data_IF_115096779131
#
_entry.id   IF_115096779131
#
_cell.length_a   1.000
_cell.length_b   1.000
_cell.length_c   1.000
_cell.angle_alpha   90.00
_cell.angle_beta   90.00
_cell.angle_gamma   90.00
#
_symmetry.space_group_name_H-M   'P 1'
#
loop_
_entity.id
_entity.type
_entity.pdbx_description
1 polymer ?
#
# COMPACT_ATOMS: atom_id res chain seq x y z
N UNK A 1 3.98 10.42 28.03
CA UNK A 1 4.51 11.27 27.65
C UNK A 1 4.21 11.81 25.75
N UNK A 2 4.45 12.74 25.35
CA UNK A 2 4.40 13.10 24.39
C UNK A 2 5.61 12.38 23.24
N UNK A 3 5.16 11.60 22.43
CA UNK A 3 6.04 11.16 20.96
C UNK A 3 6.21 12.32 20.60
N UNK A 4 7.40 12.40 20.38
CA UNK A 4 7.91 13.62 19.46
C UNK A 4 7.82 13.35 17.81
N UNK A 5 7.57 13.83 16.95
CA UNK A 5 7.24 13.77 15.80
C UNK A 5 8.75 13.11 15.06
N UNK A 6 8.68 11.47 14.74
CA UNK A 6 9.74 11.09 13.78
C UNK A 6 9.80 11.35 12.70
N UNK A 7 10.32 12.19 11.74
CA UNK A 7 10.52 12.57 10.62
C UNK A 7 10.81 11.89 9.71
N UNK A 8 11.55 10.70 10.20
CA UNK A 8 11.93 9.34 9.29
C UNK A 8 10.34 8.74 9.05
N UNK A 9 9.30 8.36 9.81
CA UNK A 9 8.34 7.89 9.65
C UNK A 9 7.51 8.50 8.78
N UNK A 10 7.40 10.09 9.08
CA UNK A 10 6.77 10.55 8.00
C UNK A 10 7.20 10.52 6.24
N UNK A 11 8.57 10.46 5.84
CA UNK A 11 9.20 9.57 5.07
C UNK A 11 8.72 8.58 4.83
N UNK A 12 8.27 7.81 5.49
CA UNK A 12 7.87 6.38 4.92
C UNK A 12 6.48 6.35 4.39
N UNK A 13 5.76 7.24 5.43
CA UNK A 13 4.29 7.16 4.97
C UNK A 13 4.42 8.21 3.22
N UNK A 14 5.14 9.15 3.28
CA UNK A 14 5.02 10.04 1.92
C UNK A 14 5.50 8.76 0.89
N UNK A 15 6.90 8.14 1.00
CA UNK A 15 7.02 7.29 0.29
C UNK A 15 6.06 6.29 -0.35
N UNK A 16 5.43 5.35 0.71
CA UNK A 16 4.26 4.80 0.94
C UNK A 16 2.62 5.55 -0.37
N UNK A 17 2.94 6.86 0.20
CA UNK A 17 1.49 7.13 -0.77
C UNK A 17 1.90 7.21 -2.39
N UNK A 18 3.13 7.85 -2.64
CA UNK A 18 3.64 7.90 -3.99
C UNK A 18 3.65 6.54 -4.31
N UNK A 19 4.28 5.64 -4.04
CA UNK A 19 4.21 4.26 -4.39
C UNK A 19 2.66 3.79 -4.93
N UNK A 20 1.30 4.30 -3.96
CA UNK A 20 0.07 4.10 -4.15
C UNK A 20 -0.53 4.68 -5.59
N UNK A 21 0.25 5.81 -5.67
CA UNK A 21 -0.43 6.94 -6.81
C UNK A 21 0.08 6.42 -7.96
N UNK A 22 1.55 5.93 -8.22
CA UNK A 22 2.29 5.56 -9.00
C UNK A 22 1.70 4.49 -9.98
N UNK A 23 1.75 3.23 -8.78
CA UNK A 23 0.71 2.15 -9.41
C UNK A 23 -0.41 1.98 -9.76
N UNK A 24 -1.65 3.24 -9.46
CA UNK A 24 -2.68 3.58 -9.69
C UNK A 24 -3.33 3.85 -11.11
N UNK A 25 -2.13 5.18 -11.21
CA UNK A 25 -2.03 6.23 -12.00
C UNK A 25 -1.23 5.64 -13.36
N UNK A 26 -0.08 4.89 -12.91
CA UNK A 26 0.81 4.26 -14.08
C UNK A 26 1.20 5.32 -15.39
N UNK A 27 1.65 6.43 -14.33
CA UNK A 27 2.65 7.77 -15.70
C UNK A 27 3.15 7.38 -16.44
N UNK A 28 4.16 6.17 -16.32
CA UNK A 28 4.98 5.50 -17.37
C UNK A 28 4.27 4.54 -17.78
N UNK A 29 2.94 4.33 -18.77
CA UNK A 29 2.75 3.91 -19.89
C UNK A 29 3.44 4.39 -20.97
N UNK A 30 3.94 2.37 -21.60
CA UNK A 30 4.31 2.23 -23.18
C UNK A 30 3.30 1.97 -24.09
N UNK A 31 3.20 2.39 -25.11
CA UNK A 31 2.57 1.37 -26.25
C UNK A 31 3.12 0.24 -27.31
N UNK A 32 3.05 -0.57 -26.73
CA UNK A 32 3.78 -1.59 -27.40
C UNK A 32 2.75 -2.09 -28.70
N UNK A 33 2.83 -1.92 -29.55
CA UNK A 33 3.01 -2.82 -31.36
C UNK A 33 3.47 -4.00 -31.15
N UNK A 34 2.77 -4.69 -32.24
CA UNK A 34 3.76 -6.02 -33.15
C UNK A 34 4.66 -5.24 -33.99
N UNK A 35 5.24 -4.33 -34.22
CA UNK A 35 6.10 -3.85 -34.85
C UNK A 35 7.32 -2.95 -33.65
N UNK A 36 7.06 -2.74 -32.43
CA UNK A 36 7.53 -2.60 -31.73
C UNK A 36 8.95 -3.20 -31.68
N UNK A 37 10.19 -2.22 -31.89
CA UNK A 37 11.69 -2.57 -31.78
C UNK A 37 11.57 -3.32 -30.39
N UNK A 38 12.55 -4.85 -30.21
CA UNK A 38 13.00 -5.47 -29.33
C UNK A 38 13.16 -5.00 -28.30
N UNK A 39 14.30 -4.31 -28.03
CA UNK A 39 14.97 -3.04 -26.91
C UNK A 39 13.79 -2.50 -26.49
N UNK A 40 13.07 -1.69 -26.93
CA UNK A 40 11.86 -1.17 -25.92
C UNK A 40 10.80 -1.43 -25.56
N UNK A 41 10.90 -3.34 -26.41
CA UNK A 41 9.31 -4.51 -25.73
C UNK A 41 10.17 -4.56 -24.39
N UNK A 42 11.91 -4.71 -24.54
CA UNK A 42 12.28 -5.44 -23.57
C UNK A 42 12.39 -4.38 -22.44
N UNK A 43 12.58 -3.50 -22.74
CA UNK A 43 12.73 -1.85 -21.77
C UNK A 43 11.49 -1.94 -20.91
N UNK A 44 10.44 -1.82 -21.50
CA UNK A 44 9.17 -1.68 -21.09
C UNK A 44 8.74 -2.81 -20.25
N UNK A 45 9.22 -3.59 -20.87
CA UNK A 45 8.71 -4.86 -19.35
C UNK A 45 9.73 -4.84 -18.41
N UNK A 46 10.91 -4.42 -18.47
CA UNK A 46 11.83 -4.00 -17.16
C UNK A 46 11.09 -3.17 -16.09
N UNK A 47 10.91 -2.05 -16.51
CA UNK A 47 10.75 -0.93 -16.20
C UNK A 47 9.10 -1.27 -15.58
N UNK A 48 8.08 -1.82 -16.08
CA UNK A 48 6.77 -2.52 -15.60
C UNK A 48 6.77 -3.22 -14.54
N UNK A 49 8.22 -4.46 -14.61
CA UNK A 49 8.19 -5.55 -13.81
C UNK A 49 8.89 -4.80 -12.00
N UNK A 50 10.08 -3.83 -12.41
CA UNK A 50 10.30 -2.89 -11.22
C UNK A 50 9.53 -2.39 -10.76
N UNK A 51 8.66 -1.62 -11.56
CA UNK A 51 7.25 -0.41 -10.99
C UNK A 51 6.82 -1.26 -9.82
N UNK A 52 6.29 -2.67 -10.39
CA UNK A 52 5.03 -3.59 -9.66
C UNK A 52 5.76 -3.80 -8.69
N UNK A 53 7.31 -4.47 -8.44
CA UNK A 53 7.93 -5.02 -7.37
C UNK A 53 8.27 -3.49 -6.30
N UNK A 54 8.50 -2.22 -6.99
CA UNK A 54 8.44 -0.79 -6.09
C UNK A 54 7.21 -1.14 -5.21
N UNK A 55 6.31 -0.76 -6.00
CA UNK A 55 4.57 -0.40 -5.71
C UNK A 55 4.24 -0.93 -4.77
N UNK A 56 4.34 -2.34 -5.06
CA UNK A 56 3.94 -3.23 -4.12
C UNK A 56 3.84 -3.70 -2.59
N UNK A 57 5.35 -3.01 -2.19
CA UNK A 57 5.72 -2.25 -1.12
C UNK A 57 5.31 -0.63 -0.34
N UNK A 58 4.20 -0.67 -0.88
CA UNK A 58 3.56 0.80 -0.15
C UNK A 58 2.44 0.40 1.13
N UNK A 59 1.93 -0.50 0.59
CA UNK A 59 1.15 -1.20 1.63
C UNK A 59 1.38 -2.06 2.97
N UNK A 60 2.56 -2.79 2.62
CA UNK A 60 3.31 -3.22 3.82
C UNK A 60 3.91 -2.46 4.57
N UNK A 61 3.92 -1.46 3.65
CA UNK A 61 5.02 0.08 4.45
C UNK A 61 4.01 0.74 5.25
N UNK A 62 3.02 1.01 5.00
CA UNK A 62 2.06 1.65 6.00
C UNK A 62 1.31 0.85 6.89
N UNK A 63 1.11 -0.56 6.60
CA UNK A 63 1.15 -1.95 8.14
C UNK A 63 2.28 -1.85 8.87
N UNK A 64 3.52 -1.56 8.84
CA UNK A 64 5.06 -1.70 9.35
C UNK A 64 4.71 -0.34 9.93
N UNK A 65 4.55 0.87 9.39
CA UNK A 65 4.86 2.13 10.01
C UNK A 65 3.56 2.20 10.98
N UNK A 66 2.20 2.04 10.58
CA UNK A 66 1.29 1.56 11.34
C UNK A 66 1.43 1.12 12.92
N UNK A 67 1.82 -0.42 12.90
CA UNK A 67 2.02 -0.93 13.64
C UNK A 67 3.15 -0.52 15.08
N UNK A 68 4.42 -0.07 14.00
CA UNK A 68 5.18 0.34 14.59
C UNK A 68 4.62 1.77 15.48
N UNK A 69 4.07 2.29 15.06
CA UNK A 69 3.61 3.63 16.04
C UNK A 69 2.09 3.50 17.39
N UNK A 70 1.78 1.74 16.63
CA UNK A 70 1.09 1.19 17.81
C UNK A 70 2.17 0.44 19.14
N UNK A 71 2.94 -0.23 18.65
CA UNK A 71 4.15 -0.32 20.06
C UNK A 71 4.83 0.44 20.67
N UNK A 72 5.06 1.44 19.62
CA UNK A 72 6.06 2.69 20.13
C UNK A 72 5.61 3.36 21.92
N UNK A 73 3.72 3.52 21.30
CA UNK A 73 2.93 4.12 22.25
C UNK A 73 2.67 2.75 23.76
N UNK A 74 3.30 1.96 23.75
CA UNK A 74 2.97 0.81 24.60
C UNK A 74 1.48 0.81 25.16
N UNK A 75 0.48 0.42 24.50
CA UNK A 75 -0.79 0.50 23.93
C UNK A 75 -1.22 -0.82 25.45
N UNK A 76 -2.07 0.21 26.68
CA UNK A 76 -2.53 -0.30 27.66
C UNK A 76 -4.33 0.26 26.67
N UNK A 77 -4.87 -0.41 27.58
CA UNK A 77 -6.72 -0.90 27.12
C UNK A 77 -7.38 0.17 26.64
N UNK A 78 -7.34 1.31 27.14
CA UNK A 78 -7.84 3.07 26.85
C UNK A 78 -7.32 3.49 25.38
N UNK A 79 -5.90 3.31 25.49
CA UNK A 79 -5.28 3.41 24.09
C UNK A 79 -5.54 3.08 22.58
N UNK A 80 -5.40 1.26 23.01
CA UNK A 80 -6.10 0.27 21.57
C UNK A 80 -7.52 0.71 21.62
N UNK A 81 -8.35 0.96 22.79
CA UNK A 81 -9.96 0.99 22.36
C UNK A 81 -10.17 2.59 21.43
N UNK A 82 -8.81 3.80 22.02
CA UNK A 82 -9.08 5.17 21.31
C UNK A 82 -8.91 4.61 19.63
N UNK A 83 -7.62 4.17 19.61
CA UNK A 83 -7.67 3.37 18.01
C UNK A 83 -8.06 3.10 17.67
N UNK A 84 -8.65 1.75 18.02
CA UNK A 84 -9.69 0.95 16.94
C UNK A 84 -10.91 1.61 16.71
N UNK A 85 -11.35 2.49 17.79
CA UNK A 85 -12.46 3.81 17.77
C UNK A 85 -12.37 4.64 16.37
N UNK A 86 -11.05 5.16 16.65
CA UNK A 86 -10.85 6.13 15.37
C UNK A 86 -10.55 5.17 13.73
N UNK A 87 -10.01 4.19 13.64
CA UNK A 87 -9.90 4.04 12.72
C UNK A 87 -11.21 3.51 12.17
N UNK A 88 -11.93 2.29 13.16
CA UNK A 88 -13.27 2.34 12.88
C UNK A 88 -13.92 3.23 12.23
N UNK A 89 -13.74 4.36 12.66
CA UNK A 89 -14.55 5.84 12.43
C UNK A 89 -14.43 6.28 10.77
N UNK A 90 -12.81 6.10 10.41
CA UNK A 90 -12.41 6.38 9.29
C UNK A 90 -13.12 5.35 8.23
N UNK A 91 -13.08 4.44 8.84
CA UNK A 91 -13.13 2.92 7.69
C UNK A 91 -14.70 3.25 7.61
N UNK A 92 -15.31 3.32 8.45
CA UNK A 92 -16.91 3.49 8.47
C UNK A 92 -17.37 5.06 7.31
N UNK A 93 -16.42 5.92 7.60
CA UNK A 93 -16.80 7.05 6.87
C UNK A 93 -16.57 6.94 5.42
N UNK A 94 -15.56 6.42 5.10
CA UNK A 94 -14.80 6.10 3.80
C UNK A 94 -15.63 4.72 3.16
N UNK A 95 -16.18 4.11 3.95
CA UNK A 95 -16.95 3.01 3.43
C UNK A 95 -18.07 3.48 2.85
N UNK A 96 -18.89 4.26 3.74
CA UNK A 96 -20.21 5.04 2.88
C UNK A 96 -19.92 6.03 1.81
N UNK A 97 -18.83 6.84 2.06
CA UNK A 97 -18.90 7.28 1.10
C UNK A 97 -18.57 6.39 -0.33
N UNK A 98 -17.17 5.80 -0.34
CA UNK A 98 -17.52 4.66 -1.69
C UNK A 98 -19.00 4.54 -2.12
N UNK A 99 -19.56 3.64 -1.02
CA UNK A 99 -20.71 3.03 -1.38
C UNK A 99 -21.52 4.30 -2.16
N UNK A 100 -21.89 5.18 -1.66
CA UNK A 100 -22.55 6.60 -2.21
C UNK A 100 -22.15 6.90 -4.01
N UNK A 101 -20.75 7.12 -3.35
CA UNK A 101 -19.82 7.40 -4.89
C UNK A 101 -20.31 6.12 -6.17
N UNK A 102 -20.23 5.28 -5.68
CA UNK A 102 -20.44 3.77 -6.41
C UNK A 102 -22.33 4.25 -6.97
N UNK A 103 -23.09 4.13 -6.24
CA UNK A 103 -24.54 5.11 -6.59
C UNK A 103 -24.62 6.09 -7.20
N UNK A 104 -23.88 6.97 -7.73
CA UNK A 104 -24.11 7.90 -8.26
C UNK A 104 -23.36 7.82 -9.63
N UNK A 105 -22.20 6.87 -9.39
CA UNK A 105 -21.57 6.87 -10.81
C UNK A 105 -22.17 5.77 -11.63
N UNK A 106 -22.41 4.34 -11.31
CA UNK A 106 -23.27 2.65 -11.82
C UNK A 106 -24.73 3.25 -11.69
N UNK A 107 -25.48 4.06 -10.89
CA UNK A 107 -26.86 4.05 -10.39
C UNK A 107 -27.41 2.49 -10.26
N UNK A 108 -26.58 1.45 -9.90
CA UNK A 108 -26.40 0.39 -9.41
C UNK A 108 -26.86 0.72 -7.77
N UNK A 109 -27.56 -0.53 -7.20
CA UNK A 109 -27.52 -0.81 -5.55
C UNK A 109 -26.90 -2.12 -5.44
N UNK A 110 -25.70 -2.35 -4.93
CA UNK A 110 -25.05 -3.42 -4.54
C UNK A 110 -25.32 -4.11 -3.23
N UNK A 111 -25.70 -5.52 -3.91
CA UNK A 111 -25.71 -7.02 -3.62
C UNK A 111 -24.95 -6.68 -1.92
N UNK A 112 -26.08 -6.78 -0.91
CA UNK A 112 -25.03 -7.11 0.52
C UNK A 112 -24.36 -8.32 0.38
N UNK A 113 -22.88 -8.11 0.92
CA UNK A 113 -21.91 -9.45 0.66
C UNK A 113 -20.52 -9.16 1.96
N UNK A 114 -20.10 -10.27 2.24
CA UNK A 114 -18.99 -9.96 3.23
C UNK A 114 -17.75 -8.79 2.72
N UNK A 115 -17.91 -9.06 1.51
CA UNK A 115 -16.59 -8.18 0.71
C UNK A 115 -17.14 -6.49 0.49
N UNK A 116 -18.34 -6.05 0.80
CA UNK A 116 -18.54 -4.77 0.97
C UNK A 116 -18.50 -4.92 2.58
N UNK A 117 -18.31 -5.56 3.43
CA UNK A 117 -18.33 -5.27 4.93
C UNK A 117 -17.08 -4.90 5.36
N UNK A 118 -16.47 -5.65 4.50
CA UNK A 118 -14.70 -5.41 4.80
C UNK A 118 -14.41 -4.58 4.08
N UNK A 119 -14.99 -4.10 3.20
CA UNK A 119 -14.61 -2.60 2.66
C UNK A 119 -14.11 -2.48 0.96
N UNK A 120 -13.95 -4.12 0.35
CA UNK A 120 -13.62 -4.28 -1.02
C UNK A 120 -14.29 -4.23 -2.12
N UNK A 121 -15.94 -4.56 -1.61
CA UNK A 121 -16.16 -3.87 -2.74
C UNK A 121 -17.29 -2.79 -2.67
N UNK A 122 -18.46 -2.14 -2.86
CA UNK A 122 -18.30 -2.79 -4.57
C UNK A 122 -16.71 -2.31 -5.28
N UNK A 123 -16.75 -2.60 -6.78
CA UNK A 123 -15.68 -1.89 -7.34
C UNK A 123 -16.15 -0.93 -8.40
N UNK A 124 -15.12 -0.27 -8.86
CA UNK A 124 -15.45 1.18 -9.16
C UNK A 124 -15.23 1.06 -10.70
N UNK A 125 -15.89 1.49 -11.66
CA UNK A 125 -15.56 1.47 -13.11
C UNK A 125 -14.09 1.76 -13.50
N UNK A 126 -13.36 1.20 -14.60
CA UNK A 126 -12.06 1.31 -14.81
C UNK A 126 -11.31 1.30 -13.52
N UNK A 127 -11.39 1.25 -12.39
CA UNK A 127 -10.66 1.52 -11.32
C UNK A 127 -10.66 0.28 -10.20
N UNK A 128 -11.32 -0.42 -10.44
CA UNK A 128 -11.57 -1.95 -9.81
C UNK A 128 -12.19 -1.52 -8.07
N UNK A 129 -11.47 -2.67 -7.24
CA UNK A 129 -11.78 -2.91 -5.92
C UNK A 129 -11.63 -1.51 -4.66
N UNK A 130 -12.42 -1.30 -4.18
CA UNK A 130 -12.20 0.09 -3.23
C UNK A 130 -10.94 -0.92 -2.25
N UNK A 131 -10.24 0.30 -2.08
CA UNK A 131 -9.06 0.57 -1.12
C UNK A 131 -9.33 0.11 0.22
N UNK A 132 -10.79 0.22 0.62
CA UNK A 132 -10.19 0.55 2.35
C UNK A 132 -10.36 -1.02 3.15
N UNK A 133 -10.61 -1.88 2.51
CA UNK A 133 -10.04 -3.07 3.02
C UNK A 133 -8.61 -3.06 4.08
N UNK A 134 -7.65 -2.05 3.40
CA UNK A 134 -6.80 -2.32 4.11
C UNK A 134 -7.11 -1.59 5.44
N UNK A 135 -7.89 -0.67 5.63
CA UNK A 135 -8.63 -0.19 6.78
C UNK A 135 -8.99 -1.48 7.95
N UNK A 136 -9.93 -2.44 6.88
CA UNK A 136 -10.81 -3.70 8.18
C UNK A 136 -9.07 -4.44 8.13
N UNK A 137 -8.16 -4.93 7.44
CA UNK A 137 -7.08 -5.28 7.77
C UNK A 137 -6.48 -4.51 8.93
N UNK A 138 -6.37 -3.05 9.16
CA UNK A 138 -5.46 -2.66 10.05
C UNK A 138 -6.07 -2.61 11.01
N UNK A 139 -7.65 -2.95 11.28
CA UNK A 139 -8.35 -2.71 12.68
C UNK A 139 -7.78 -4.49 12.98
N UNK A 140 -7.73 -5.28 12.18
CA UNK A 140 -7.48 -6.29 12.57
C UNK A 140 -6.17 -6.80 13.02
N UNK A 141 -5.28 -6.38 12.35
CA UNK A 141 -3.48 -6.37 12.77
C UNK A 141 -3.61 -5.57 14.02
N UNK A 142 -4.28 -4.73 14.40
CA UNK A 142 -4.00 -3.92 15.52
C UNK A 142 -4.61 -4.82 16.84
N UNK A 143 -5.63 -5.16 16.63
CA UNK A 143 -6.30 -6.17 17.49
C UNK A 143 -5.57 -7.64 17.97
N UNK A 144 -4.69 -8.04 16.98
CA UNK A 144 -3.71 -9.00 17.18
C UNK A 144 -2.57 -8.85 17.37
N UNK A 145 -2.14 -6.97 16.89
CA UNK A 145 -0.74 -6.32 18.00
C UNK A 145 -1.04 -6.36 19.45
N UNK A 146 -2.32 -5.96 19.60
CA UNK A 146 -2.31 -5.46 21.32
C UNK A 146 -3.07 -7.01 22.25
N UNK A 147 -3.62 -8.17 21.45
CA UNK A 147 -3.33 -9.27 22.04
C UNK A 147 -1.58 -10.10 22.17
N UNK A 148 -1.20 -9.73 21.19
CA UNK A 148 0.33 -9.94 21.53
C UNK A 148 1.13 -9.72 22.31
N UNK A 149 1.04 -8.12 22.63
CA UNK A 149 1.52 -7.11 23.35
C UNK A 149 1.14 -7.60 24.55
N UNK A 150 0.06 -8.56 24.76
CA UNK A 150 -0.36 -9.07 26.21
C UNK A 150 0.89 -10.26 26.62
N UNK A 151 1.31 -10.46 26.17
CA UNK A 151 1.89 -12.03 26.18
C UNK A 151 3.13 -11.54 27.06
N UNK A 152 2.89 -11.93 28.12
CA UNK A 152 4.02 -11.68 29.68
C UNK A 152 5.27 -12.54 29.37
N UNK A 153 5.52 -13.54 28.87
CA UNK A 153 6.48 -14.67 28.68
C UNK A 153 7.32 -14.30 27.48
N UNK A 154 8.78 -13.87 27.70
CA UNK A 154 9.78 -13.63 26.45
C UNK A 154 9.74 -14.64 25.25
N UNK A 155 10.12 -15.65 26.13
CA UNK A 155 10.24 -17.06 25.48
C UNK A 155 8.63 -17.03 24.68
N UNK A 156 7.71 -17.36 24.94
CA UNK A 156 6.38 -17.40 24.22
C UNK A 156 6.44 -16.59 23.27
N UNK A 157 6.57 -15.04 23.17
CA UNK A 157 6.74 -14.26 22.26
C UNK A 157 7.85 -14.77 21.14
N UNK A 158 9.04 -15.24 21.59
CA UNK A 158 10.07 -15.39 20.64
C UNK A 158 9.71 -16.76 19.93
N UNK A 159 8.85 -17.24 20.61
CA UNK A 159 8.24 -18.88 19.48
C UNK A 159 7.44 -18.71 18.69
N UNK A 160 6.31 -17.82 19.37
CA UNK A 160 5.02 -17.44 18.36
C UNK A 160 5.79 -16.51 17.08
N UNK A 161 6.68 -15.84 16.97
CA UNK A 161 7.52 -14.92 16.15
C UNK A 161 8.12 -16.04 15.52
N UNK A 162 8.91 -17.04 15.55
CA UNK A 162 9.25 -17.69 14.87
C UNK A 162 8.39 -18.71 13.85
N UNK A 163 7.55 -18.87 14.70
CA UNK A 163 6.43 -19.66 14.26
C UNK A 163 5.84 -18.69 13.13
N UNK A 164 4.95 -17.73 13.42
CA UNK A 164 4.58 -16.73 12.50
C UNK A 164 5.16 -15.96 10.96
N UNK A 165 6.41 -15.96 10.84
CA UNK A 165 7.38 -15.47 10.42
C UNK A 165 7.68 -16.38 9.21
N UNK A 166 8.00 -18.04 10.29
CA UNK A 166 8.95 -18.94 9.45
C UNK A 166 7.69 -19.52 8.33
N UNK A 167 6.44 -19.77 9.22
CA UNK A 167 5.07 -20.11 8.45
C UNK A 167 4.59 -19.27 7.24
N UNK A 168 4.53 -17.95 7.54
CA UNK A 168 4.53 -16.77 6.45
C UNK A 168 5.41 -17.10 5.23
N UNK A 169 6.23 -17.16 5.64
CA UNK A 169 7.55 -17.38 4.40
C UNK A 169 7.38 -18.61 3.99
N UNK A 170 7.48 -19.37 4.39
CA UNK A 170 6.80 -20.83 3.64
C UNK A 170 5.76 -21.16 3.00
N UNK A 171 4.57 -20.63 3.31
CA UNK A 171 3.32 -20.24 3.07
C UNK A 171 3.31 -19.55 1.91
N UNK A 172 4.16 -18.19 1.67
CA UNK A 172 3.82 -17.94 0.43
C UNK A 172 4.66 -18.08 -0.34
N UNK A 173 6.00 -18.96 -0.69
CA UNK A 173 6.38 -19.80 -1.61
C UNK A 173 6.24 -20.83 -2.21
N UNK A 174 5.43 -21.83 -1.21
CA UNK A 174 5.12 -22.86 -1.47
C UNK A 174 3.54 -22.56 -2.22
N UNK A 175 3.01 -21.85 -1.59
CA UNK A 175 2.16 -20.77 -2.40
C UNK A 175 2.05 -20.76 -4.09
N UNK A 176 3.41 -19.88 -4.41
CA UNK A 176 3.86 -19.21 -5.24
C UNK A 176 4.50 -20.33 -6.00
N UNK A 177 5.33 -21.64 -5.88
CA UNK A 177 5.58 -22.46 -6.21
C UNK A 177 4.32 -23.79 -7.17
N UNK A 178 3.39 -23.67 -6.02
CA UNK A 178 2.14 -24.52 -6.42
C UNK A 178 1.11 -23.91 -7.15
N UNK A 179 1.63 -22.40 -7.95
CA UNK A 179 0.99 -21.35 -8.52
C UNK A 179 -0.45 -21.35 -7.80
N UNK A 180 -0.55 -21.44 -6.51
CA UNK A 180 -1.71 -20.97 -5.53
C UNK A 180 -1.90 -19.97 -5.27
N UNK A 181 -2.99 -19.04 -5.95
CA UNK A 181 -3.19 -17.78 -5.60
C UNK A 181 -3.52 -17.36 -3.91
N UNK A 182 -3.17 -16.45 -3.34
CA UNK A 182 -3.51 -16.15 -2.22
C UNK A 182 -4.41 -14.16 -2.28
N UNK A 183 -5.68 -14.66 -2.33
CA UNK A 183 -6.55 -13.40 -2.06
C UNK A 183 -5.54 -12.06 -1.63
N UNK A 184 -5.63 -11.27 -2.40
CA UNK A 184 -4.53 -10.38 -1.94
C UNK A 184 -4.71 -9.44 -0.85
N UNK A 185 -6.15 -9.75 -0.53
CA UNK A 185 -7.24 -8.49 0.72
C UNK A 185 -7.23 -9.57 2.02
N UNK A 186 -6.82 -11.07 1.58
CA UNK A 186 -7.11 -11.72 3.06
C UNK A 186 -5.75 -11.12 3.48
N UNK A 187 -6.17 -11.71 5.29
CA UNK A 187 -5.55 -11.23 6.39
C UNK A 187 -4.07 -11.74 6.43
N UNK A 188 -3.87 -13.01 6.05
CA UNK A 188 -2.41 -13.66 6.23
C UNK A 188 -1.68 -13.11 5.44
N UNK A 189 -1.80 -12.68 3.79
CA UNK A 189 -0.71 -11.38 3.68
C UNK A 189 0.22 -10.60 4.50
N UNK A 190 -0.68 -10.32 5.44
CA UNK A 190 -0.40 -8.98 6.06
C UNK A 190 0.00 -9.39 7.82
N UNK A 191 -0.22 -9.99 8.44
CA UNK A 191 0.15 -11.03 9.73
C UNK A 191 1.34 -10.80 10.14
N UNK A 192 2.30 -11.46 8.71
CA UNK A 192 3.77 -11.06 9.50
C UNK A 192 4.04 -9.87 9.85
N UNK A 193 3.67 -9.01 9.39
CA UNK A 193 3.71 -7.21 10.11
C UNK A 193 3.76 -7.00 11.25
N UNK A 194 2.97 -7.97 12.08
CA UNK A 194 2.39 -7.75 13.70
C UNK A 194 4.01 -8.38 14.36
N UNK A 195 4.67 -9.18 14.01
CA UNK A 195 5.84 -9.73 14.35
C UNK A 195 7.26 -8.84 14.16
N UNK A 196 7.04 -8.45 13.00
CA UNK A 196 8.37 -7.38 12.45
C UNK A 196 8.22 -6.13 13.28
N UNK A 197 6.85 -4.85 13.06
CA UNK A 197 6.70 -4.16 13.99
C UNK A 197 7.13 -4.37 15.28
N UNK A 198 6.66 -5.59 16.55
CA UNK A 198 6.86 -5.54 17.34
C UNK A 198 8.59 -5.45 17.88
N UNK A 199 9.69 -6.53 16.81
CA UNK A 199 10.87 -6.47 16.84
C UNK A 199 11.44 -5.12 16.77
N UNK A 200 11.47 -4.40 15.51
CA UNK A 200 11.69 -3.17 15.30
C UNK A 200 11.38 -1.94 16.40
N UNK A 201 10.13 -2.21 17.00
CA UNK A 201 10.16 -0.95 18.85
C UNK A 201 11.04 -1.49 19.73
N UNK A 202 11.12 -3.12 19.76
CA UNK A 202 11.67 -3.30 20.87
C UNK A 202 12.69 -3.43 20.84
N UNK A 203 13.40 -4.03 19.65
CA UNK A 203 14.71 -4.37 19.70
C UNK A 203 15.71 -3.79 18.37
N UNK A 204 15.22 -2.78 17.91
CA UNK A 204 15.73 -2.13 16.66
C UNK A 204 17.40 -2.57 16.00
N UNK A 205 18.00 -2.27 17.20
CA UNK A 205 19.61 -2.38 16.60
C UNK A 205 19.61 -4.33 16.07
N UNK A 206 18.87 -5.21 16.77
CA UNK A 206 18.77 -6.85 15.95
C UNK A 206 18.32 -6.29 14.55
N UNK A 207 17.40 -5.85 14.39
CA UNK A 207 16.62 -5.49 12.65
C UNK A 207 17.44 -4.70 11.86
N UNK A 208 17.68 -3.55 12.24
CA UNK A 208 18.18 -2.38 11.51
C UNK A 208 19.66 -3.06 11.10
N UNK A 209 20.22 -3.85 11.63
CA UNK A 209 21.95 -4.33 11.20
C UNK A 209 21.65 -5.02 10.20
N UNK A 210 20.96 -5.51 10.05
CA UNK A 210 20.38 -6.47 8.69
C UNK A 210 19.89 -5.70 6.84
N UNK A 211 19.90 -4.43 7.24
CA UNK A 211 19.25 -3.80 6.07
C UNK A 211 19.55 -4.41 4.81
N UNK A 212 21.21 -4.36 4.57
CA UNK A 212 21.28 -4.91 3.15
C UNK A 212 21.20 -6.19 3.53
N UNK A 213 21.00 -7.22 4.31
CA UNK A 213 20.41 -8.54 3.57
C UNK A 213 18.88 -8.61 3.45
N UNK A 214 18.11 -7.33 4.06
CA UNK A 214 16.72 -7.06 3.40
C UNK A 214 16.44 -7.17 2.24
N UNK A 215 17.95 -6.06 2.01
CA UNK A 215 17.71 -5.45 0.07
C UNK A 215 18.49 -6.85 -0.87
N UNK A 216 19.64 -7.49 -0.36
CA UNK A 216 20.06 -8.51 -1.19
C UNK A 216 18.61 -9.51 -1.73
N UNK A 217 18.45 -9.96 -0.43
CA UNK A 217 17.15 -10.56 -0.32
C UNK A 217 15.78 -10.31 -0.99
N UNK A 218 15.28 -8.89 -1.06
CA UNK A 218 14.69 -7.94 -1.59
C UNK A 218 15.29 -8.16 -3.40
N UNK A 219 16.10 -8.28 -3.89
CA UNK A 219 16.45 -7.97 -5.36
C UNK A 219 16.33 -9.65 -5.63
N UNK A 220 17.14 -10.68 -4.86
CA UNK A 220 17.14 -11.84 -5.32
C UNK A 220 15.15 -12.32 -5.39
N UNK A 221 14.52 -12.25 -4.87
CA UNK A 221 12.96 -12.62 -4.62
C UNK A 221 12.31 -12.06 -5.88
N UNK A 222 13.08 -10.48 -5.85
CA UNK A 222 11.88 -10.23 -6.77
C UNK A 222 12.63 -10.54 -8.28
N UNK A 223 13.67 -10.78 -8.61
CA UNK A 223 14.04 -11.52 -9.52
C UNK A 223 13.51 -13.07 -9.92
N UNK A 224 13.57 -13.73 -8.68
CA UNK A 224 13.19 -14.86 -8.53
C UNK A 224 10.88 -15.12 -8.87
N UNK A 225 10.46 -13.64 -8.63
CA UNK A 225 9.13 -13.54 -8.76
C UNK A 225 8.48 -12.98 -10.34
N UNK A 226 10.20 -12.31 -11.08
CA UNK A 226 10.04 -11.91 -12.16
C UNK A 226 10.32 -13.15 -13.26
N UNK A 227 11.06 -14.32 -13.08
CA UNK A 227 11.62 -15.55 -13.50
C UNK A 227 10.37 -16.24 -13.46
N UNK A 228 9.46 -16.46 -12.50
CA UNK A 228 8.34 -17.58 -12.26
C UNK A 228 7.10 -16.87 -12.89
N UNK A 229 6.64 -15.58 -13.55
CA UNK A 229 5.79 -14.64 -14.56
C UNK A 229 6.15 -14.77 -15.48
N UNK A 230 7.59 -14.93 -15.85
CA UNK A 230 7.76 -15.61 -17.18
C UNK A 230 7.22 -17.28 -17.89
N UNK A 231 7.71 -18.01 -16.82
CA UNK A 231 6.39 -19.38 -17.06
C UNK A 231 5.05 -19.32 -16.27
N UNK A 232 4.47 -18.42 -16.47
CA UNK A 232 2.35 -18.09 -16.38
C UNK A 232 2.56 -18.47 -14.89
N UNK A 233 3.45 -18.49 -13.64
CA UNK A 233 3.07 -18.55 -12.45
C UNK A 233 2.50 -17.25 -11.99
N UNK A 234 1.59 -17.20 -11.58
CA UNK A 234 0.87 -15.85 -10.72
C UNK A 234 1.32 -15.80 -9.35
N UNK A 235 2.47 -15.44 -8.53
CA UNK A 235 2.80 -15.20 -7.36
C UNK A 235 1.71 -13.99 -6.69
N UNK A 236 1.52 -14.67 -5.85
CA UNK A 236 0.18 -13.62 -5.29
C UNK A 236 0.71 -12.07 -4.85
N UNK A 237 -0.36 -11.10 -4.75
CA UNK A 237 0.17 -9.25 -5.03
C UNK A 237 1.54 -9.52 -3.93
N UNK A 238 0.54 -9.43 -2.35
CA UNK A 238 0.88 -9.02 -0.99
C UNK A 238 1.92 -10.46 0.02
N UNK A 239 1.31 -11.90 -0.69
CA UNK A 239 2.00 -12.78 0.19
C UNK A 239 2.99 -13.33 -0.79
N UNK A 240 4.37 -12.52 -0.47
CA UNK A 240 5.81 -12.80 -0.94
C UNK A 240 6.65 -12.72 -0.28
N UNK A 241 7.80 -12.81 -0.15
CA UNK A 241 8.87 -12.50 0.11
C UNK A 241 9.52 -11.89 -0.05
N UNK A 242 9.65 -11.23 -1.80
CA UNK A 242 10.23 -10.00 -1.92
C UNK A 242 9.52 -8.84 -1.28
N UNK A 243 8.30 -8.84 -1.41
CA UNK A 243 7.40 -7.64 -0.54
C UNK A 243 7.66 -7.68 0.54
N UNK A 244 7.71 -8.54 1.76
CA UNK A 244 8.12 -8.10 2.95
C UNK A 244 9.50 -7.43 2.89
N UNK A 245 10.48 -8.60 2.68
CA UNK A 245 12.18 -7.79 1.99
C UNK A 245 12.06 -6.72 2.08
N UNK A 246 11.38 -6.24 0.41
CA UNK A 246 11.10 -4.78 0.32
C UNK A 246 10.73 -3.69 1.25
N UNK A 247 9.82 -4.13 1.49
CA UNK A 247 8.81 -2.94 2.65
C UNK A 247 10.35 -2.69 3.64
N UNK A 248 10.59 -4.05 4.76
CA UNK A 248 11.79 -3.85 5.59
C UNK A 248 12.98 -3.28 5.06
N UNK A 249 13.87 -3.15 3.90
CA UNK A 249 14.41 -2.81 3.22
C UNK A 249 14.44 -0.98 3.18
N UNK A 250 13.45 -0.96 2.89
CA UNK A 250 12.88 0.88 2.77
C UNK A 250 12.63 1.29 4.16
N UNK A 251 12.05 0.46 4.90
CA UNK A 251 11.78 1.02 6.32
C UNK A 251 13.33 1.11 6.89
N UNK A 252 14.47 0.03 6.79
CA UNK A 252 15.58 0.10 7.77
C UNK A 252 16.16 1.02 7.22
N UNK A 253 16.31 1.08 5.67
CA UNK A 253 17.60 2.64 5.65
C UNK A 253 16.83 3.92 5.68
N UNK A 254 15.67 4.46 5.29
CA UNK A 254 15.07 5.38 5.95
C UNK A 254 15.29 5.71 7.38
N UNK A 255 14.94 4.74 8.34
CA UNK A 255 15.08 4.98 9.98
C UNK A 255 16.35 5.30 10.23
N UNK A 256 17.38 4.74 9.48
CA UNK A 256 18.56 4.82 9.72
C UNK A 256 19.46 6.24 9.43
N UNK A 257 18.75 6.60 7.86
CA UNK A 257 19.68 7.45 7.55
C UNK A 257 18.69 9.27 8.68
N UNK A 258 17.97 9.29 9.61
CA UNK A 258 17.79 10.45 10.27
C UNK A 258 17.26 11.41 9.48
N UNK A 259 16.38 11.94 8.74
CA UNK A 259 16.18 12.27 7.46
C UNK A 259 15.61 13.72 7.92
N UNK A 260 16.85 14.71 7.58
CA UNK A 260 16.29 16.09 8.42
C UNK A 260 14.87 16.60 7.96
N UNK A 261 14.27 17.89 8.97
CA UNK A 261 12.68 18.07 8.45
C UNK A 261 12.67 18.93 7.44
N UNK A 262 11.80 18.10 6.45
CA UNK A 262 10.91 18.74 5.46
C UNK A 262 9.41 18.88 5.27
N UNK A 263 9.04 20.41 5.11
CA UNK A 263 7.69 20.76 5.41
C UNK A 263 6.97 20.22 4.21
N UNK A 264 7.48 20.23 3.01
CA UNK A 264 6.64 18.81 2.47
C UNK A 264 6.38 17.47 2.66
N UNK A 265 7.61 16.96 2.94
CA UNK A 265 7.26 15.83 3.28
C UNK A 265 6.15 15.47 4.36
N UNK A 266 6.50 16.19 5.61
CA UNK A 266 5.71 16.80 6.78
C UNK A 266 4.20 16.87 5.95
N UNK A 267 3.80 17.67 4.96
CA UNK A 267 2.34 17.72 4.60
C UNK A 267 1.94 16.28 3.98
N UNK A 268 2.96 16.10 2.88
CA UNK A 268 2.39 14.78 2.36
C UNK A 268 1.54 13.59 3.37
N UNK A 269 2.83 13.34 4.17
CA UNK A 269 2.47 12.35 5.20
C UNK A 269 1.78 12.93 5.90
N UNK A 270 1.06 13.84 6.71
CA UNK A 270 -0.33 14.46 7.25
C UNK A 270 -1.46 13.98 6.74
N UNK A 271 -1.54 13.92 4.71
CA UNK A 271 -2.81 13.78 4.14
C UNK A 271 -2.63 12.87 3.16
N UNK A 272 -1.69 11.68 3.99
CA UNK A 272 -1.30 10.97 3.03
C UNK A 272 -2.65 9.69 2.93
N UNK A 273 -3.95 9.58 3.85
CA UNK A 273 -5.23 8.68 4.05
C UNK A 273 -5.89 9.63 3.54
N UNK A 274 -5.70 10.89 3.02
CA UNK A 274 -6.77 11.78 2.17
C UNK A 274 -6.69 11.30 0.77
N UNK A 275 -5.22 11.62 0.46
CA UNK A 275 -5.16 10.97 -0.79
C UNK A 275 -5.05 10.25 -1.19
N UNK A 276 -4.84 8.81 -0.22
CA UNK A 276 -5.11 7.44 -0.35
C UNK A 276 -6.16 7.29 -0.81
N UNK A 277 -7.46 8.27 0.32
CA UNK A 277 -8.95 7.42 -0.11
C UNK A 277 -9.33 8.28 -1.82
N UNK A 278 -8.84 9.40 -1.76
CA UNK A 278 -9.53 10.31 -2.79
C UNK A 278 -9.14 9.98 -3.82
N UNK A 279 -7.89 9.83 -4.68
CA UNK A 279 -7.58 9.80 -5.79
C UNK A 279 -8.29 8.48 -6.75
N UNK A 280 -8.56 7.36 -6.09
CA UNK A 280 -9.62 6.61 -7.05
C UNK A 280 -10.85 7.13 -7.48
N UNK A 281 -11.23 8.39 -6.65
CA UNK A 281 -12.61 8.51 -7.11
C UNK A 281 -12.42 10.14 -8.27
N UNK A 282 -11.48 10.10 -8.00
CA UNK A 282 -10.93 11.29 -9.42
C UNK A 282 -10.48 10.74 -10.75
N UNK A 283 -9.69 9.86 -10.18
CA UNK A 283 -9.29 8.54 -11.50
C UNK A 283 -10.33 7.82 -11.97
N UNK A 284 -11.46 7.65 -11.13
CA UNK A 284 -13.05 6.98 -11.87
C UNK A 284 -13.16 8.26 -12.71
N UNK A 285 -13.58 9.32 -12.43
CA UNK A 285 -14.10 10.55 -13.06
C UNK A 285 -13.24 10.98 -14.44
N UNK A 286 -12.28 10.97 -14.11
CA UNK A 286 -10.86 10.72 -15.59
C UNK A 286 -11.38 10.14 -16.52
N UNK A 287 -11.22 8.86 -15.81
CA UNK A 287 -11.70 7.86 -16.74
C UNK A 287 -12.80 8.07 -17.50
N UNK A 288 -13.62 8.14 -16.72
CA UNK A 288 -15.09 7.91 -17.48
C UNK A 288 -15.54 9.13 -18.05
N UNK A 289 -14.58 10.34 -17.98
CA UNK A 289 -14.40 11.80 -18.93
C UNK A 289 -13.26 11.30 -20.30
N UNK A 290 -12.37 10.52 -20.20
CA UNK A 290 -11.76 10.29 -21.45
C UNK A 290 -12.55 9.04 -21.92
N UNK A 291 -13.20 7.99 -21.66
CA UNK A 291 -13.79 6.85 -22.35
C UNK A 291 -14.66 7.34 -23.14
N UNK A 292 -15.58 8.45 -22.67
CA UNK A 292 -16.64 9.02 -23.61
C UNK A 292 -16.20 10.14 -24.66
N UNK A 293 -14.67 10.67 -24.80
CA UNK A 293 -14.31 11.58 -26.08
C UNK A 293 -12.81 10.35 -26.67
N UNK A 294 -12.80 10.29 -27.51
CA UNK A 294 -11.79 9.24 -28.52
C UNK A 294 -10.43 9.64 -28.59
N UNK A 295 -9.84 9.93 -27.24
CA UNK A 295 -8.77 10.89 -27.23
C UNK A 295 -7.56 9.70 -27.76
N UNK A 296 -7.58 9.75 -28.88
CA UNK A 296 -5.91 9.07 -29.57
C UNK A 296 -4.95 10.22 -29.64
N UNK A 297 -3.87 10.33 -28.46
CA UNK A 297 -2.98 11.12 -28.71
C UNK A 297 -1.83 10.36 -28.67
N UNK A 298 -1.38 9.69 -29.83
CA UNK A 298 -0.20 9.54 -29.90
C UNK A 298 0.98 10.18 -29.72
N UNK A 299 1.96 10.06 -29.36
CA UNK A 299 3.39 11.28 -29.01
C UNK A 299 4.52 10.52 -28.53
N UNK A 300 5.57 10.19 -29.36
CA UNK A 300 6.82 10.18 -29.74
C UNK A 300 7.41 11.16 -28.26
N UNK A 301 8.19 10.78 -27.12
CA UNK A 301 8.51 11.54 -26.89
C UNK A 301 9.94 11.39 -26.97
N UNK A 302 11.37 11.67 -27.58
CA UNK A 302 12.27 10.83 -27.82
C UNK A 302 12.73 9.49 -28.66
N UNK A 303 11.60 9.21 -29.51
CA UNK A 303 11.25 7.86 -30.03
C UNK A 303 10.55 7.00 -29.26
N UNK A 304 10.40 7.04 -27.91
CA UNK A 304 9.32 6.38 -26.68
C UNK A 304 8.29 6.24 -26.82
N UNK A 305 7.29 5.24 -27.72
CA UNK A 305 6.18 5.74 -27.53
C UNK A 305 5.48 5.95 -26.14
N UNK A 306 5.55 6.88 -25.50
CA UNK A 306 4.32 6.77 -23.91
C UNK A 306 3.34 7.31 -24.40
N UNK A 307 2.66 7.23 -23.39
CA UNK A 307 1.24 7.05 -23.53
C UNK A 307 1.06 8.65 -22.90
N UNK A 308 1.13 9.56 -23.74
CA UNK A 308 0.55 11.05 -22.50
C UNK A 308 -0.84 11.19 -22.09
N UNK A 309 -1.89 10.19 -22.41
CA UNK A 309 -3.01 10.49 -21.75
C UNK A 309 -2.96 9.61 -20.31
N UNK A 310 -2.11 9.08 -19.67
CA UNK A 310 -1.77 8.28 -18.62
C UNK A 310 -1.55 9.05 -17.89
N UNK A 311 -0.28 10.10 -18.28
CA UNK A 311 0.66 10.92 -17.36
C UNK A 311 -0.50 12.27 -17.12
N UNK A 312 -0.92 12.94 -18.22
CA UNK A 312 -2.14 13.67 -18.22
C UNK A 312 -3.29 13.78 -17.35
N UNK A 313 -4.12 12.48 -17.48
CA UNK A 313 -4.58 11.87 -16.64
C UNK A 313 -4.29 11.75 -15.29
N UNK A 314 -3.60 11.39 -14.96
CA UNK A 314 -2.33 10.66 -13.62
C UNK A 314 -2.48 11.99 -12.87
N UNK A 315 -2.04 13.37 -13.66
CA UNK A 315 -1.61 14.59 -13.06
C UNK A 315 -2.54 15.29 -12.68
N UNK A 316 -3.87 15.28 -13.53
CA UNK A 316 -5.19 15.62 -13.22
C UNK A 316 -5.67 15.11 -11.88
N UNK A 317 -5.53 13.50 -11.53
CA UNK A 317 -5.75 12.77 -10.59
C UNK A 317 -5.53 14.05 -9.12
N UNK A 318 -4.10 13.89 -9.11
CA UNK A 318 -3.34 14.04 -7.85
C UNK A 318 -3.76 16.09 -7.84
N UNK A 319 -4.05 16.76 -9.21
CA UNK A 319 -4.22 17.73 -8.87
C UNK A 319 -5.62 17.92 -7.80
N UNK A 320 -6.81 17.33 -8.75
CA UNK A 320 -7.43 17.90 -8.21
C UNK A 320 -7.78 16.64 -6.62
N UNK A 321 -7.19 15.72 -6.22
CA UNK A 321 -7.17 14.93 -5.15
C UNK A 321 -6.93 16.08 -3.83
N UNK A 322 -5.60 16.72 -4.46
CA UNK A 322 -4.46 17.88 -3.25
C UNK A 322 -5.75 19.07 -3.22
N UNK A 323 -6.46 19.11 -4.18
CA UNK A 323 -7.46 20.35 -3.76
C UNK A 323 -8.73 19.88 -3.32
N UNK A 324 -9.20 19.01 -3.08
CA UNK A 324 -10.48 18.16 -2.82
C UNK A 324 -9.82 18.20 -1.15
N UNK A 325 -8.54 17.97 -0.62
CA UNK A 325 -8.23 17.65 0.31
C UNK A 325 -8.08 19.05 1.10
N UNK A 326 -7.57 20.10 0.74
CA UNK A 326 -8.04 21.41 0.71
C UNK A 326 -9.33 22.05 1.00
N UNK A 327 -10.10 21.72 0.51
CA UNK A 327 -11.46 21.87 0.88
C UNK A 327 -12.05 21.09 1.78
N UNK A 328 -12.16 19.97 1.78
CA UNK A 328 -12.26 18.24 2.92
C UNK A 328 -11.49 19.32 4.42
N UNK A 329 -10.30 19.69 4.33
CA UNK A 329 -9.53 20.56 5.66
C UNK A 329 -10.28 21.65 5.89
N UNK A 330 -10.72 22.67 5.20
CA UNK A 330 -11.93 23.83 5.60
C UNK A 330 -13.30 23.16 6.25
N UNK A 331 -13.25 21.99 6.45
CA UNK A 331 -15.34 21.71 7.22
C UNK A 331 -14.18 20.52 8.26
N UNK A 332 -15.81 20.12 8.74
CA UNK A 332 -15.47 18.95 9.83
C UNK A 332 -15.06 17.64 9.20
N UNK A 333 -15.34 17.59 8.00
CA UNK A 333 -14.35 16.45 7.60
C UNK A 333 -12.72 16.29 7.57
N UNK A 334 -11.84 17.54 7.89
CA UNK A 334 -11.53 17.22 8.14
C UNK A 334 -10.01 16.56 8.89
N UNK A 335 -11.30 15.52 9.64
CA UNK A 335 -10.66 14.24 10.75
C UNK A 335 -10.58 13.06 10.12
N UNK A 336 -11.23 13.03 8.86
CA UNK A 336 -11.28 11.63 7.69
C UNK A 336 -9.96 11.73 6.98
N UNK A 337 -9.37 13.00 6.87
CA UNK A 337 -7.94 12.83 5.73
C UNK A 337 -6.89 12.94 6.53
N UNK A 338 -7.05 12.72 7.70
CA UNK A 338 -5.51 13.79 8.19
C UNK A 338 -4.95 12.27 9.88
#
# INVERSE_FOLDING_TARGET
MKIERDNSLDVLKAISIIFVLIWHLRPLSFILNKNTHIIIFITAKIVRDLELQLCLTAVPLFYIVSLYLFFLKKPDNKYFLFRIRKIFKIFAFWSIFHYIFFLIVTKEVPKLSWEIIIGLKPSLPFVGDSVFYFLFNLICLTTFAFLYQKINSTKLIRMVNYIIIIFCLIFFEASCINNSLIPYHWLINFIIYVPIAYYLVNKPNEILKYKFFYFAAYILFSLHDIYLRTYSYFPSIYGRISIVCGALTIFCFIYSLKIKDSWYIQKLSKYSLGLFAIHKYWQCLILLLISNFEFGIVTEIFGIPINIVFLSAGTLVVIFSVLSIRLLKMTNFKQFIA
#
